data_IF_178097538711
#
_entry.id   IF_178097538711
#
_cell.length_a   1.000
_cell.length_b   1.000
_cell.length_c   1.000
_cell.angle_alpha   90.00
_cell.angle_beta   90.00
_cell.angle_gamma   90.00
#
_symmetry.space_group_name_H-M   'P 1'
#
loop_
_entity.id
_entity.type
_entity.pdbx_description
1 polymer ?
#
# COMPACT_ATOMS: atom_id res chain seq x y z
N UNK A 1 2.59 10.96 13.10
CA UNK A 1 2.28 10.92 11.34
C UNK A 1 1.50 9.92 11.05
N UNK A 2 0.53 9.67 9.91
CA UNK A 2 -0.10 9.19 8.98
C UNK A 2 -0.29 9.52 7.70
N UNK A 3 -0.02 8.02 6.93
CA UNK A 3 0.06 8.31 5.51
C UNK A 3 -0.43 7.40 5.03
N UNK A 4 -1.77 7.56 4.28
CA UNK A 4 -2.70 6.97 3.02
C UNK A 4 -2.68 6.92 1.81
N UNK A 5 -1.90 6.00 1.57
CA UNK A 5 -1.80 5.60 -0.52
C UNK A 5 -2.86 4.99 -0.83
N UNK A 6 -3.68 5.39 -2.05
CA UNK A 6 -4.75 4.55 -2.59
C UNK A 6 -5.60 4.42 -1.95
N UNK A 7 -6.57 5.55 -1.30
CA UNK A 7 -7.41 5.59 -0.61
C UNK A 7 -9.22 5.93 -1.45
N UNK A 8 -9.81 4.79 -1.96
CA UNK A 8 -10.89 5.24 -2.36
C UNK A 8 -12.53 5.87 -2.30
N UNK A 9 -12.34 6.63 -2.93
CA UNK A 9 -13.41 7.73 -3.01
C UNK A 9 -14.83 6.93 -2.64
N UNK A 10 -15.10 5.75 -3.50
CA UNK A 10 -16.23 5.01 -3.61
C UNK A 10 -16.50 4.58 -2.24
N UNK A 11 -15.02 4.15 -0.83
CA UNK A 11 -15.34 3.17 -0.37
C UNK A 11 -15.75 3.84 0.82
N UNK A 12 -14.87 5.42 0.80
CA UNK A 12 -14.76 6.31 1.93
C UNK A 12 -16.08 7.72 2.04
N UNK A 13 -16.66 7.40 3.27
CA UNK A 13 -18.08 7.97 3.24
C UNK A 13 -17.20 9.93 3.22
N UNK A 14 -18.06 10.52 2.82
CA UNK A 14 -17.36 12.17 3.32
C UNK A 14 -17.10 12.69 4.42
N UNK A 15 -17.60 12.36 5.73
CA UNK A 15 -17.13 12.79 6.71
C UNK A 15 -16.07 12.47 7.29
N UNK A 16 -15.62 11.10 7.18
CA UNK A 16 -14.06 10.26 6.90
C UNK A 16 -13.09 11.49 6.25
N UNK A 17 -13.40 11.72 5.27
CA UNK A 17 -12.99 12.48 4.63
C UNK A 17 -12.53 14.00 4.90
N UNK A 18 -13.69 14.80 5.36
CA UNK A 18 -13.84 15.80 6.13
C UNK A 18 -12.64 15.81 7.64
N UNK A 19 -13.07 14.85 8.16
CA UNK A 19 -11.98 14.48 9.28
C UNK A 19 -10.40 14.37 8.76
N UNK A 20 -10.38 13.36 7.97
CA UNK A 20 -8.77 13.34 7.18
C UNK A 20 -8.09 14.52 7.18
N UNK A 21 -8.88 15.66 6.46
CA UNK A 21 -8.68 16.81 5.85
C UNK A 21 -8.34 18.20 6.68
N UNK A 22 -9.44 17.96 8.12
CA UNK A 22 -8.57 18.83 9.28
C UNK A 22 -7.67 18.30 10.17
N UNK A 23 -6.95 17.08 9.78
CA UNK A 23 -5.99 16.65 11.03
C UNK A 23 -4.41 16.92 10.04
N UNK A 24 -3.70 18.08 10.81
CA UNK A 24 -2.49 18.24 9.99
C UNK A 24 -0.99 17.19 9.58
N UNK A 25 -1.70 16.51 10.54
CA UNK A 25 -0.34 15.38 11.11
C UNK A 25 -0.72 14.08 10.02
N UNK A 26 -2.15 14.07 9.04
CA UNK A 26 -2.07 12.89 8.00
C UNK A 26 -1.96 13.61 6.53
N UNK A 27 -1.54 12.65 5.83
CA UNK A 27 -0.91 12.94 4.47
C UNK A 27 -2.03 11.89 3.64
N UNK A 28 -2.91 11.81 1.74
CA UNK A 28 -3.32 10.82 1.58
C UNK A 28 -2.90 11.30 0.27
N UNK A 29 -3.43 10.06 -0.71
CA UNK A 29 -3.54 10.13 -1.65
C UNK A 29 -4.83 9.12 -2.16
N UNK A 30 -5.25 9.77 -3.20
CA UNK A 30 -6.66 8.74 -3.34
C UNK A 30 -6.26 8.17 -4.82
N UNK A 31 -6.49 7.00 -4.65
CA UNK A 31 -6.35 6.09 -6.37
C UNK A 31 -7.33 6.78 -7.25
N UNK A 32 -8.26 7.25 -7.13
CA UNK A 32 -8.83 7.48 -8.20
C UNK A 32 -7.51 9.02 -8.84
N UNK A 33 -7.07 10.08 -7.92
CA UNK A 33 -5.91 10.49 -8.55
C UNK A 33 -4.87 9.97 -9.45
N UNK A 34 -4.21 8.61 -8.37
CA UNK A 34 -3.36 8.02 -9.47
C UNK A 34 -3.67 7.24 -10.37
N UNK A 35 -4.66 6.62 -10.58
CA UNK A 35 -5.09 5.87 -11.80
C UNK A 35 -4.67 6.88 -13.06
N UNK A 36 -4.84 7.98 -13.29
CA UNK A 36 -4.36 8.86 -14.00
C UNK A 36 -3.11 9.10 -14.46
N UNK A 37 -2.18 8.96 -13.29
CA UNK A 37 -0.59 8.60 -13.35
C UNK A 37 0.18 8.10 -13.95
N UNK A 38 1.54 8.09 -14.65
CA UNK A 38 2.67 7.17 -15.48
C UNK A 38 2.29 5.82 -14.00
N UNK A 39 3.19 5.14 -14.36
CA UNK A 39 3.98 3.85 -13.28
C UNK A 39 5.00 5.09 -12.73
N UNK A 40 5.81 5.61 -12.79
CA UNK A 40 6.68 6.96 -12.15
C UNK A 40 6.44 7.72 -11.70
N UNK A 41 5.12 8.25 -11.80
CA UNK A 41 4.32 9.51 -11.14
C UNK A 41 3.66 8.86 -9.66
N UNK A 42 3.06 7.46 -9.91
CA UNK A 42 2.79 7.07 -9.08
C UNK A 42 3.60 6.24 -7.77
N UNK A 43 5.24 5.98 -8.57
CA UNK A 43 6.46 5.87 -7.71
C UNK A 43 6.51 7.07 -6.71
N UNK A 44 6.75 8.20 -7.55
CA UNK A 44 7.09 9.56 -7.18
C UNK A 44 6.10 9.64 -6.07
N UNK A 45 4.79 9.83 -6.07
CA UNK A 45 3.68 9.82 -5.51
C UNK A 45 3.69 8.84 -3.57
N UNK A 46 4.11 8.13 -3.99
CA UNK A 46 4.72 7.13 -2.93
C UNK A 46 5.78 7.92 -2.19
N UNK A 47 7.17 7.65 -2.94
CA UNK A 47 8.15 8.52 -2.39
C UNK A 47 8.20 9.90 -0.90
N UNK A 48 6.94 10.78 -1.46
CA UNK A 48 6.57 11.26 -1.09
C UNK A 48 5.90 11.44 0.26
N UNK A 49 4.88 10.06 0.08
CA UNK A 49 4.44 9.63 1.34
C UNK A 49 5.88 9.07 2.60
N UNK A 50 6.82 7.93 1.95
CA UNK A 50 7.65 7.87 2.76
C UNK A 50 8.27 9.32 2.89
N UNK A 51 8.68 10.21 2.70
CA UNK A 51 9.03 11.11 3.03
C UNK A 51 8.53 12.11 4.48
N UNK A 52 7.18 12.23 4.03
CA UNK A 52 6.42 12.75 5.09
C UNK A 52 6.60 11.90 6.44
N UNK A 53 6.82 10.13 6.43
CA UNK A 53 6.55 9.83 7.43
C UNK A 53 7.65 9.54 7.99
N UNK A 54 9.30 9.65 7.42
CA UNK A 54 9.96 8.75 7.70
C UNK A 54 11.34 9.36 8.70
N UNK A 55 10.40 10.52 9.01
CA UNK A 55 11.54 11.58 10.03
C UNK A 55 11.52 10.66 11.56
N UNK A 56 10.79 9.62 11.96
CA UNK A 56 10.27 8.86 13.16
C UNK A 56 10.31 7.22 12.83
N UNK A 57 10.50 6.84 13.90
CA UNK A 57 10.15 4.90 13.95
C UNK A 57 8.91 5.14 12.78
N UNK A 58 8.09 3.98 11.88
CA UNK A 58 7.10 3.72 10.99
C UNK A 58 6.98 2.52 11.21
N UNK A 59 5.69 1.90 11.05
CA UNK A 59 5.05 0.90 10.32
C UNK A 59 4.68 0.78 9.02
N UNK A 60 4.66 0.32 8.03
CA UNK A 60 3.94 -0.39 6.69
C UNK A 60 2.62 -1.30 6.82
N UNK A 61 1.42 -0.75 6.91
CA UNK A 61 0.57 -1.95 6.34
C UNK A 61 -0.16 -2.03 5.11
N UNK A 62 0.32 -3.12 5.06
CA UNK A 62 -0.45 -3.99 3.18
C UNK A 62 -1.44 -4.33 3.37
N UNK A 63 -2.77 -3.28 3.25
CA UNK A 63 -4.18 -3.97 2.93
C UNK A 63 -4.12 -4.86 1.90
N UNK A 64 -4.63 -6.21 1.46
CA UNK A 64 -4.75 -7.01 0.81
C UNK A 64 -5.49 -6.52 -0.73
N UNK A 65 -6.88 -5.78 0.02
CA UNK A 65 -7.74 -5.07 -0.35
C UNK A 65 -7.34 -3.99 -1.94
N UNK A 66 -6.32 -3.51 -1.36
CA UNK A 66 -5.62 -2.34 -2.35
C UNK A 66 -5.05 -2.98 -4.06
N UNK A 67 -5.21 -4.45 -3.68
CA UNK A 67 -4.14 -5.15 -4.82
C UNK A 67 -6.05 -5.56 -5.92
N UNK A 68 -5.72 -5.20 -7.05
CA UNK A 68 -6.51 -5.73 -8.45
C UNK A 68 -6.80 -7.15 -8.50
N UNK A 69 -8.22 -7.51 -8.51
CA UNK A 69 -8.41 -9.18 -8.24
C UNK A 69 -7.62 -9.80 -7.53
N UNK A 70 -7.06 -9.40 -6.21
CA UNK A 70 -6.77 -10.18 -5.42
C UNK A 70 -7.85 -10.90 -4.73
N UNK A 71 -7.26 -12.42 -4.33
CA UNK A 71 -8.27 -13.00 -3.09
C UNK A 71 -7.91 -12.10 -1.76
N UNK A 72 -9.07 -11.32 -1.38
CA UNK A 72 -8.92 -10.65 -0.43
C UNK A 72 -10.20 -10.36 -0.27
N UNK A 73 -10.39 -9.90 0.79
CA UNK A 73 -11.92 -9.88 1.61
C UNK A 73 -12.80 -9.06 0.87
N UNK A 74 -12.71 -7.69 0.24
CA UNK A 74 -13.66 -7.07 -0.52
C UNK A 74 -13.36 -7.43 -1.83
N UNK A 75 -12.25 -8.30 -2.37
CA UNK A 75 -12.40 -8.88 -3.96
C UNK A 75 -12.26 -7.47 -4.77
N UNK A 76 -11.74 -6.75 -4.85
CA UNK A 76 -12.10 -5.41 -5.44
C UNK A 76 -11.82 -5.69 -6.41
N UNK A 77 -12.19 -5.28 -8.12
CA UNK A 77 -11.94 -5.17 -9.26
C UNK A 77 -10.86 -3.89 -9.96
N UNK A 78 -10.80 -3.10 -8.97
CA UNK A 78 -9.86 -1.64 -8.87
C UNK A 78 -9.12 -1.96 -7.32
N UNK A 79 -7.82 -1.59 -8.17
CA UNK A 79 -6.15 -1.21 -7.27
C UNK A 79 -5.16 -1.19 -8.03
N UNK A 80 -4.02 -1.72 -7.20
CA UNK A 80 -2.89 -1.52 -7.63
C UNK A 80 -2.78 -2.93 -8.47
N UNK A 81 -1.76 -3.09 -9.19
CA UNK A 81 -1.18 -4.29 -9.82
C UNK A 81 -0.13 -4.73 -8.57
N UNK A 82 -0.01 -6.33 -8.49
CA UNK A 82 0.66 -6.65 -7.75
C UNK A 82 2.05 -6.02 -7.96
N UNK A 83 2.62 -6.44 -9.12
CA UNK A 83 3.91 -5.93 -9.67
C UNK A 83 4.16 -4.48 -8.80
N UNK A 84 3.14 -3.72 -8.61
CA UNK A 84 3.37 -2.05 -8.12
C UNK A 84 3.79 -2.09 -6.87
N UNK A 85 2.90 -3.00 -6.23
CA UNK A 85 2.56 -3.21 -4.51
C UNK A 85 4.24 -3.62 -4.44
N UNK A 86 4.69 -4.78 -5.05
CA UNK A 86 5.99 -5.36 -4.97
C UNK A 86 6.94 -3.80 -4.54
N UNK A 87 7.04 -2.87 -5.83
CA UNK A 87 7.79 -1.67 -6.16
C UNK A 87 7.61 -0.72 -4.48
N UNK A 88 6.60 -0.68 -3.88
CA UNK A 88 6.78 0.22 -2.75
C UNK A 88 6.95 -0.37 -1.95
N UNK A 89 7.18 -2.02 -1.64
CA UNK A 89 7.49 -2.83 -0.53
C UNK A 89 8.99 -2.55 -0.66
N UNK A 90 9.16 -2.97 -1.76
CA UNK A 90 10.70 -2.83 -1.72
C UNK A 90 11.88 -1.45 -1.79
N UNK A 91 10.51 0.01 -2.38
CA UNK A 91 11.26 1.27 -1.35
C UNK A 91 10.82 1.67 -0.07
N UNK A 92 9.93 0.89 0.63
CA UNK A 92 10.23 1.16 2.29
C UNK A 92 11.01 0.24 2.44
N UNK A 93 11.85 -0.82 2.11
CA UNK A 93 12.32 -1.80 2.77
C UNK A 93 14.17 -1.09 2.65
N UNK A 94 14.30 -0.09 1.89
CA UNK A 94 15.39 0.97 2.06
C UNK A 94 15.12 2.30 3.26
N UNK A 95 13.92 2.18 3.73
CA UNK A 95 13.61 3.31 4.79
C UNK A 95 14.48 2.54 6.57
N UNK A 96 15.02 3.02 6.68
CA UNK A 96 15.84 2.62 7.98
C UNK A 96 14.90 2.78 9.02
N UNK A 97 14.06 3.91 9.20
CA UNK A 97 13.12 4.08 9.99
C UNK A 97 11.65 2.93 9.70
N UNK A 98 11.70 2.65 9.08
CA UNK A 98 10.54 1.28 9.15
C UNK A 98 10.87 0.18 9.38
N UNK A 99 10.41 -0.12 10.95
CA UNK A 99 10.01 -1.48 11.65
C UNK A 99 9.02 -2.35 11.79
N UNK A 100 8.50 -2.77 10.73
CA UNK A 100 7.49 -3.66 10.46
C UNK A 100 6.82 -3.47 8.89
N UNK A 101 6.21 -5.05 9.15
CA UNK A 101 5.16 -4.73 7.99
C UNK A 101 4.25 -5.47 8.35
N UNK A 102 2.99 -4.90 8.46
CA UNK A 102 1.64 -5.80 8.57
C UNK A 102 0.95 -5.87 7.63
N UNK A 103 0.42 -7.33 7.07
CA UNK A 103 -0.32 -7.79 5.57
C UNK A 103 -1.23 -8.52 6.07
N UNK A 104 -2.44 -7.78 5.83
CA UNK A 104 -4.51 -7.81 6.42
C UNK A 104 -4.80 -7.78 4.89
N UNK A 105 -6.19 -8.32 5.39
CA UNK A 105 -7.34 -8.38 4.34
C UNK A 105 -6.71 -9.50 3.30
N UNK A 106 -5.76 -10.64 3.12
CA UNK A 106 -5.57 -11.64 2.30
C UNK A 106 -6.71 -12.80 3.00
N UNK A 107 -7.33 -13.31 1.85
CA UNK A 107 -8.51 -14.24 2.07
C UNK A 107 -8.66 -15.24 1.09
N UNK A 108 -7.71 -16.05 1.44
CA UNK A 108 -7.82 -17.40 0.44
C UNK A 108 -8.98 -18.22 0.25
N UNK A 109 -9.36 -18.33 -0.72
CA UNK A 109 -10.67 -19.13 -1.23
C UNK A 109 -9.65 -20.42 -1.71
N UNK A 110 -10.81 -21.54 -1.13
CA UNK A 110 -10.28 -23.39 -1.59
C UNK A 110 -9.57 -22.92 -3.06
N UNK A 111 -10.21 -22.46 -3.57
CA UNK A 111 -9.44 -22.39 -5.04
C UNK A 111 -8.02 -21.42 -5.33
N UNK A 112 -7.48 -20.47 -4.15
CA UNK A 112 -6.91 -19.84 -4.69
C UNK A 112 -5.25 -19.55 -3.12
N UNK A 113 -5.34 -20.92 -2.60
CA UNK A 113 -4.07 -20.57 -1.19
C UNK A 113 -3.01 -20.98 -1.45
N UNK A 114 -2.62 -21.83 -3.15
CA UNK A 114 -1.08 -21.19 -3.51
C UNK A 114 -0.92 -20.03 -4.02
N UNK A 115 -1.69 -19.61 -4.26
CA UNK A 115 -1.68 -18.13 -5.38
C UNK A 115 -1.42 -17.28 -4.29
N UNK A 116 -2.34 -16.76 -3.20
CA UNK A 116 -2.20 -15.83 -2.54
C UNK A 116 -0.84 -16.38 -1.39
N UNK A 117 -0.46 -17.34 -1.25
CA UNK A 117 0.45 -18.05 -0.38
C UNK A 117 1.81 -17.19 -1.17
N UNK A 118 2.17 -17.62 -2.08
CA UNK A 118 2.89 -17.32 -3.46
C UNK A 118 3.19 -15.65 -3.23
N UNK A 119 2.29 -14.83 -3.25
CA UNK A 119 1.97 -13.57 -3.07
C UNK A 119 2.54 -12.98 -1.83
N UNK A 120 1.75 -13.18 -1.11
CA UNK A 120 2.91 -13.14 0.63
C UNK A 120 3.91 -13.30 0.94
N UNK A 121 4.78 -14.21 -0.17
CA UNK A 121 6.03 -14.70 -0.50
C UNK A 121 7.04 -13.63 -0.57
N UNK A 122 6.42 -13.11 -1.57
CA UNK A 122 7.46 -12.09 -2.73
C UNK A 122 6.81 -10.96 -1.76
N UNK A 123 6.22 -10.63 -1.08
CA UNK A 123 5.96 -9.38 -0.68
C UNK A 123 6.62 -9.31 0.92
N UNK A 124 6.83 -10.21 1.56
CA UNK A 124 7.99 -10.25 2.41
C UNK A 124 9.23 -10.69 2.33
N UNK A 125 9.29 -11.40 1.25
CA UNK A 125 10.55 -10.94 0.40
C UNK A 125 11.36 -10.04 0.27
N UNK A 126 10.52 -8.99 -0.60
CA UNK A 126 10.53 -8.09 -0.88
C UNK A 126 10.67 -6.67 -0.26
N UNK A 127 10.50 -6.59 1.11
CA UNK A 127 10.39 -6.35 2.59
C UNK A 127 11.50 -6.37 3.10
N UNK A 128 11.78 -7.94 3.34
CA UNK A 128 13.29 -7.43 3.81
C UNK A 128 14.79 -8.49 3.51
N UNK A 129 14.57 -8.58 1.95
CA UNK A 129 16.07 -8.74 1.35
C UNK A 129 16.82 -7.54 1.15
N UNK A 130 17.69 -7.26 1.27
CA UNK A 130 18.38 -6.28 0.43
C UNK A 130 18.57 -5.59 -0.90
N UNK A 131 18.53 -4.84 -1.58
CA UNK A 131 18.41 -4.45 -2.85
C UNK A 131 19.11 -5.31 -3.35
N UNK A 132 18.99 -5.82 -4.78
CA UNK A 132 20.35 -6.59 -5.50
C UNK A 132 20.61 -5.54 -5.79
N UNK A 133 22.00 -5.42 -5.73
CA UNK A 133 23.19 -4.18 -5.91
C UNK A 133 23.79 -4.42 -7.01
#
# INVERSE_FOLDING_TARGET
KYAIFGLHKNYTPQYIFDEIKSVSNIKFHLFEDLILQTHQGKMAAFNSQLEFINKQPFGLELDCDAIINFPSSAQSPSGFALNMVRNFLQLTSEEKNCKYLHICEAAPSSASPVQVGKALSFFITDFIKEPYK
#
